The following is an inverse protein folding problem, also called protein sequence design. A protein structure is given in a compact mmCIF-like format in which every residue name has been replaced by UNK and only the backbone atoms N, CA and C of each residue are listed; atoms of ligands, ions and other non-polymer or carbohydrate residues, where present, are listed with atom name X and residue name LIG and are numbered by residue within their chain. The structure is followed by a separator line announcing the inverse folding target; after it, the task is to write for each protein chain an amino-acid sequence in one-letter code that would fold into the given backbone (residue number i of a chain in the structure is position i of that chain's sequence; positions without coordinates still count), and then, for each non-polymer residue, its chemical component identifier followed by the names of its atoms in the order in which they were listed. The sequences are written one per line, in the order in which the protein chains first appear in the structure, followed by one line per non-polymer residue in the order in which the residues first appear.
data_IF_299831873229
#
_entry.id   IF_299831873229
#
_cell.length_a   1.000
_cell.length_b   1.000
_cell.length_c   1.000
_cell.angle_alpha   90.00
_cell.angle_beta   90.00
_cell.angle_gamma   90.00
#
_symmetry.space_group_name_H-M   'P 1'
#
loop_
_entity.id
_entity.type
_entity.pdbx_description
1 polymer ?
#
# COMPACT_ATOMS: atom_id res chain seq x y z
N UNK A 1 17.04 8.37 -0.48
CA UNK A 1 15.64 8.15 -0.55
C UNK A 1 15.23 7.74 0.87
N UNK A 2 16.13 7.18 1.24
CA UNK A 2 15.60 6.24 2.01
C UNK A 2 15.44 6.85 3.68
N UNK A 3 16.36 7.94 3.99
CA UNK A 3 16.01 8.23 5.30
C UNK A 3 14.78 8.85 6.02
N UNK A 4 13.90 9.33 5.15
CA UNK A 4 12.49 9.75 5.68
C UNK A 4 11.55 8.45 5.58
N UNK A 5 11.34 7.68 4.62
CA UNK A 5 10.96 6.39 4.85
C UNK A 5 10.79 5.80 5.64
N UNK A 6 12.44 5.09 6.51
CA UNK A 6 13.08 4.74 7.54
C UNK A 6 12.32 5.37 8.63
N UNK A 7 12.59 6.50 8.60
CA UNK A 7 12.19 7.57 9.74
C UNK A 7 11.07 7.40 10.09
N UNK A 8 10.04 7.99 9.29
CA UNK A 8 8.86 7.69 9.19
C UNK A 8 7.69 6.38 9.86
N UNK A 9 8.67 5.14 9.86
CA UNK A 9 8.42 3.82 9.68
C UNK A 9 8.58 4.20 11.27
N UNK A 10 10.03 4.07 11.73
CA UNK A 10 10.27 3.86 13.15
C UNK A 10 9.35 5.63 14.20
N UNK A 11 9.49 6.38 13.60
CA UNK A 11 8.45 7.69 14.64
C UNK A 11 6.75 6.80 14.55
N UNK A 12 5.90 6.22 12.97
CA UNK A 12 4.88 5.69 13.79
C UNK A 12 4.97 4.83 14.46
N UNK A 13 5.80 3.61 14.55
CA UNK A 13 6.17 2.51 15.60
C UNK A 13 6.22 3.27 17.32
N UNK A 14 7.52 4.25 17.24
CA UNK A 14 7.44 4.88 18.52
C UNK A 14 5.86 5.59 18.85
N UNK A 15 5.27 5.89 18.12
CA UNK A 15 4.22 6.77 18.71
C UNK A 15 3.27 6.04 18.59
N UNK A 16 3.26 4.77 18.56
CA UNK A 16 1.81 3.89 18.43
C UNK A 16 1.00 4.30 17.42
N UNK A 17 1.10 4.84 16.29
CA UNK A 17 0.69 5.81 14.90
C UNK A 17 0.26 4.38 13.74
N UNK A 18 -0.77 4.83 13.40
CA UNK A 18 -1.18 3.95 11.99
C UNK A 18 0.33 4.61 10.84
N UNK A 19 0.58 3.56 10.65
CA UNK A 19 1.85 2.94 9.51
C UNK A 19 1.31 4.03 8.35
N UNK A 20 2.27 5.29 7.68
CA UNK A 20 1.83 5.72 6.27
C UNK A 20 1.97 4.80 5.29
N UNK A 21 2.73 3.96 4.98
CA UNK A 21 2.51 3.06 4.29
C UNK A 21 2.25 1.34 5.04
N UNK A 22 1.08 0.69 4.58
CA UNK A 22 0.45 0.13 5.52
C UNK A 22 0.76 -1.26 4.62
N UNK A 23 0.28 -2.53 5.79
CA UNK A 23 -0.57 -3.83 4.86
C UNK A 23 -0.91 -4.19 3.70
N UNK A 24 -2.24 -3.08 3.22
CA UNK A 24 -3.36 -3.54 2.74
C UNK A 24 -2.40 -2.56 0.96
N UNK A 25 -1.30 -1.36 1.19
CA UNK A 25 -1.06 -1.08 0.47
C UNK A 25 0.04 -2.21 -0.09
N UNK A 26 1.30 -2.70 0.37
CA UNK A 26 2.32 -3.29 0.28
C UNK A 26 1.92 -4.46 -0.47
N UNK A 27 0.73 -5.15 0.12
CA UNK A 27 0.24 -6.60 -0.83
C UNK A 27 -1.00 -6.22 -1.91
N UNK A 28 -1.51 -4.79 -1.91
CA UNK A 28 -2.13 -4.20 -3.63
C UNK A 28 -0.87 -4.04 -4.32
N UNK A 29 0.39 -3.88 -4.18
CA UNK A 29 1.32 -3.51 -5.47
C UNK A 29 2.06 -4.69 -5.05
N UNK A 30 2.01 -5.49 -4.15
CA UNK A 30 2.80 -7.33 -4.53
C UNK A 30 2.00 -8.29 -5.29
N UNK A 31 0.37 -7.64 -5.45
CA UNK A 31 -0.59 -8.27 -6.08
C UNK A 31 -0.39 -8.00 -7.85
N UNK A 32 0.16 -6.96 -8.28
CA UNK A 32 0.73 -6.60 -9.60
C UNK A 32 1.24 -7.46 -10.03
N UNK A 33 2.12 -8.31 -9.75
CA UNK A 33 3.56 -9.36 -10.69
C UNK A 33 2.50 -10.68 -10.40
N UNK A 34 1.70 -11.40 -10.17
CA UNK A 34 0.95 -12.44 -10.27
C UNK A 34 -0.39 -12.27 -10.84
N UNK A 35 -0.77 -10.83 -11.02
CA UNK A 35 -1.57 -10.91 -11.79
C UNK A 35 -1.30 -10.18 -13.36
N UNK A 36 -0.17 -9.65 -13.71
CA UNK A 36 0.54 -9.33 -14.80
C UNK A 36 0.78 -10.61 -15.48
N UNK A 37 1.72 -11.60 -14.84
CA UNK A 37 1.74 -12.90 -15.27
C UNK A 37 0.81 -13.58 -15.60
N UNK A 38 -0.50 -13.70 -14.78
CA UNK A 38 -2.05 -14.41 -15.59
C UNK A 38 -2.03 -13.31 -16.22
N UNK A 39 -2.28 -12.70 -17.06
CA UNK A 39 -2.62 -11.43 -17.80
C UNK A 39 -2.07 -11.88 -19.19
N UNK A 40 -1.48 -11.96 -19.15
CA UNK A 40 0.20 -12.65 -20.26
C UNK A 40 -0.32 -13.96 -20.58
N UNK A 41 -0.49 -14.72 -19.94
CA UNK A 41 -0.85 -16.31 -19.94
C UNK A 41 -2.35 -16.22 -20.84
N UNK A 42 -3.23 -15.11 -20.29
CA UNK A 42 -4.62 -15.20 -20.54
C UNK A 42 -4.83 -14.25 -22.25
N UNK A 43 -3.88 -14.08 -22.75
CA UNK A 43 -3.76 -13.59 -23.99
C UNK A 43 -4.41 -12.09 -23.99
N UNK A 44 -3.41 -11.22 -22.44
CA UNK A 44 -3.33 -9.78 -22.04
C UNK A 44 -4.46 -9.67 -21.96
N UNK A 45 -5.50 -10.13 -21.55
CA UNK A 45 -6.89 -9.92 -20.78
C UNK A 45 -6.95 -9.25 -19.47
N UNK A 46 -7.58 -7.60 -19.62
CA UNK A 46 -7.90 -7.35 -18.33
C UNK A 46 -8.09 -8.05 -17.22
N UNK A 47 -7.75 -7.89 -16.38
CA UNK A 47 -8.43 -9.19 -14.80
C UNK A 47 -8.63 -7.75 -13.62
N UNK A 48 -9.16 -8.55 -13.11
CA UNK A 48 -10.03 -7.91 -11.60
C UNK A 48 -9.10 -7.39 -10.60
N UNK A 49 -8.67 -6.73 -9.94
CA UNK A 49 -7.60 -6.69 -8.83
C UNK A 49 -8.47 -6.83 -7.66
N UNK A 50 -7.80 -7.64 -6.53
CA UNK A 50 -8.61 -7.93 -5.52
C UNK A 50 -8.52 -6.85 -4.67
N UNK A 51 -9.24 -6.69 -3.82
CA UNK A 51 -9.91 -5.63 -2.28
C UNK A 51 -9.68 -6.30 -1.33
N UNK A 52 -8.07 -5.93 -1.06
CA UNK A 52 -7.93 -6.67 0.22
C UNK A 52 -8.29 -5.67 1.29
N UNK A 53 -8.70 -4.69 1.15
CA UNK A 53 -9.40 -3.72 2.22
C UNK A 53 -10.87 -3.98 2.73
N UNK A 54 -11.71 -4.87 1.55
CA UNK A 54 -12.79 -5.78 1.99
C UNK A 54 -14.18 -3.89 1.52
N UNK A 55 -13.70 -3.23 0.50
CA UNK A 55 -14.26 -1.93 0.84
C UNK A 55 -14.27 -0.97 1.52
N UNK A 56 -13.05 -0.88 2.73
CA UNK A 56 -12.54 0.01 3.60
C UNK A 56 -11.96 1.45 2.83
N UNK A 57 -11.36 0.78 1.65
CA UNK A 57 -10.43 2.03 0.79
C UNK A 57 -11.37 3.50 0.74
N UNK A 58 -12.87 3.34 0.42
CA UNK A 58 -13.23 4.40 0.04
C UNK A 58 -13.65 5.07 1.18
N UNK A 59 -13.34 5.08 2.72
CA UNK A 59 -13.57 5.80 3.58
C UNK A 59 -12.49 6.33 4.60
N UNK A 60 -11.26 5.42 3.98
CA UNK A 60 -9.81 5.47 4.44
C UNK A 60 -8.84 6.95 4.07
N UNK A 61 -8.56 7.60 5.31
CA UNK A 61 -8.12 8.96 5.00
C UNK A 61 -6.25 8.76 4.58
N UNK A 62 -6.24 9.50 3.78
CA UNK A 62 -4.50 9.55 3.31
C UNK A 62 -4.03 10.24 4.58
N UNK A 63 -2.88 9.48 5.00
CA UNK A 63 -1.91 10.10 6.30
C UNK A 63 -0.28 10.44 5.98
N UNK A 64 -0.01 10.13 4.38
CA UNK A 64 1.10 10.19 4.54
C UNK A 64 1.53 11.73 4.01
N UNK A 65 2.85 12.02 4.97
CA UNK A 65 3.56 13.34 5.04
C UNK A 65 2.66 14.57 4.78
N UNK A 66 1.25 14.49 5.10
CA UNK A 66 0.65 15.80 5.85
C UNK A 66 1.23 16.42 6.83
N UNK A 67 1.88 15.85 7.65
CA UNK A 67 2.88 17.14 8.62
C UNK A 67 4.37 16.86 8.83
N UNK A 68 5.05 17.60 9.22
CA UNK A 68 6.32 17.52 9.95
C UNK A 68 6.38 16.85 10.87
N UNK A 69 5.70 15.90 10.98
CA UNK A 69 5.86 14.95 12.15
C UNK A 69 7.35 13.82 12.13
N UNK A 70 6.99 13.33 11.01
CA UNK A 70 7.48 12.28 10.06
C UNK A 70 7.52 12.24 8.65
#
# INVERSE_FOLDING_TARGET
MDWFVIHAFVEALKAKAPMPIDIYDAVTWSAITPLSEQSIANSFQTLEFPDFTAGAWKQRKPIFAFDGKY
#
